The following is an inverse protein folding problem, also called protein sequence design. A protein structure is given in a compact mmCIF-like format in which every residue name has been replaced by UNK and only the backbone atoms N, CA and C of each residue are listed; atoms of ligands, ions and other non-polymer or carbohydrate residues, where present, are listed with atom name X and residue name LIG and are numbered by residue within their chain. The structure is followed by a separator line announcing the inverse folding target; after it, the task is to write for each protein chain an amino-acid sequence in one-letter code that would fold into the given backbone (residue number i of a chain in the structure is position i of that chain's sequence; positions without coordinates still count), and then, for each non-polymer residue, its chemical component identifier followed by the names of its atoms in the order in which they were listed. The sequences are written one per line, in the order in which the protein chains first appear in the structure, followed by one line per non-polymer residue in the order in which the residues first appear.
data_IF_798201771777
#
_entry.id   IF_798201771777
#
_cell.length_a   1.000
_cell.length_b   1.000
_cell.length_c   1.000
_cell.angle_alpha   90.00
_cell.angle_beta   90.00
_cell.angle_gamma   90.00
#
_symmetry.space_group_name_H-M   'P 1'
#
loop_
_entity.id
_entity.type
_entity.pdbx_description
1 polymer ?
#
# COMPACT_ATOMS: atom_id res chain seq x y z
N UNK A 1 5.45 12.74 2.22
CA UNK A 1 5.34 14.31 1.93
C UNK A 1 6.38 14.65 1.56
N UNK A 2 7.74 14.10 2.02
CA UNK A 2 8.99 15.29 2.33
C UNK A 2 9.75 14.55 0.57
N UNK A 3 9.74 13.95 0.19
CA UNK A 3 9.72 13.18 -1.03
C UNK A 3 8.84 13.61 -2.29
N UNK A 4 7.48 13.84 -1.67
CA UNK A 4 6.67 14.59 -2.47
C UNK A 4 6.96 16.18 -2.90
N UNK A 5 7.10 16.68 -2.02
CA UNK A 5 7.47 17.97 -1.67
C UNK A 5 8.91 18.42 -2.85
N UNK A 6 9.92 17.46 -2.42
CA UNK A 6 11.27 17.51 -2.84
C UNK A 6 11.02 16.95 -4.75
N UNK A 7 9.80 16.65 -5.28
CA UNK A 7 9.40 16.01 -6.47
C UNK A 7 9.01 17.05 -6.92
N UNK A 8 8.15 17.31 -6.48
CA UNK A 8 7.44 19.21 -6.76
C UNK A 8 8.61 20.20 -7.11
N UNK A 9 9.34 20.05 -6.01
CA UNK A 9 10.27 21.28 -6.40
C UNK A 9 11.05 21.09 -7.77
N UNK A 10 12.10 20.03 -7.72
CA UNK A 10 12.55 19.40 -8.78
C UNK A 10 12.27 19.48 -10.27
N UNK A 11 10.82 18.64 -10.14
CA UNK A 11 9.74 18.49 -11.36
C UNK A 11 8.71 19.48 -11.73
N UNK A 12 8.65 20.29 -12.62
CA UNK A 12 7.55 20.88 -13.12
C UNK A 12 6.26 19.85 -13.48
N UNK A 13 7.00 19.17 -14.04
CA UNK A 13 5.54 17.81 -14.49
C UNK A 13 5.06 17.18 -13.45
N UNK A 14 5.53 17.01 -12.30
CA UNK A 14 4.87 16.68 -11.11
C UNK A 14 3.58 17.74 -10.59
N UNK A 15 2.80 17.66 -10.96
CA UNK A 15 2.03 18.79 -10.63
C UNK A 15 0.40 17.45 -10.16
N UNK A 16 -0.07 17.78 -8.77
CA UNK A 16 -1.37 17.12 -8.35
C UNK A 16 -2.08 17.94 -8.27
N UNK A 17 -2.94 17.54 -9.81
CA UNK A 17 -4.47 18.59 -9.64
C UNK A 17 -5.40 18.08 -8.73
N UNK A 18 -5.59 16.63 -7.87
CA UNK A 18 -6.38 16.31 -6.98
C UNK A 18 -5.98 15.92 -5.96
N UNK A 19 -5.93 17.26 -5.04
CA UNK A 19 -4.80 17.20 -3.11
C UNK A 19 -5.69 15.94 -2.55
N UNK A 20 -6.93 16.33 -2.89
CA UNK A 20 -7.83 15.65 -1.72
C UNK A 20 -7.88 13.48 -2.24
N UNK A 21 -7.80 13.47 -3.26
CA UNK A 21 -8.00 11.87 -3.89
C UNK A 21 -6.23 11.57 -3.50
N UNK A 22 -5.34 12.31 -4.00
CA UNK A 22 -4.18 12.01 -3.22
C UNK A 22 -3.93 12.15 -1.95
N UNK A 23 -4.08 12.69 -1.18
CA UNK A 23 -4.04 12.60 0.31
C UNK A 23 -4.98 11.46 0.95
N UNK A 24 -6.10 11.25 0.45
CA UNK A 24 -6.74 10.22 0.79
C UNK A 24 -5.68 8.92 0.37
N UNK A 25 -5.13 8.88 -0.70
CA UNK A 25 -4.69 7.72 -0.94
C UNK A 25 -3.17 7.24 -0.63
N UNK A 26 -2.78 8.83 -0.07
CA UNK A 26 -1.84 8.32 0.38
C UNK A 26 -1.60 7.97 1.77
N UNK A 27 -2.54 8.41 2.48
CA UNK A 27 -2.81 7.54 3.72
C UNK A 27 -3.29 6.33 3.95
N UNK A 28 -4.45 5.78 2.63
CA UNK A 28 -4.85 4.41 3.00
C UNK A 28 -3.19 3.33 2.78
N UNK A 29 -2.45 4.01 1.74
CA UNK A 29 -1.57 3.45 1.12
C UNK A 29 -0.26 2.61 2.07
N UNK A 30 -0.28 3.98 2.73
CA UNK A 30 1.42 3.92 4.01
C UNK A 30 0.33 3.16 5.05
N UNK A 31 -0.99 2.65 5.13
CA UNK A 31 -1.59 1.99 6.20
C UNK A 31 -1.73 0.66 5.36
N UNK A 32 -1.94 0.54 4.22
CA UNK A 32 -1.98 -1.01 3.76
C UNK A 32 -0.43 -1.71 3.72
N UNK A 33 0.72 -0.73 3.35
CA UNK A 33 1.94 -1.26 3.46
C UNK A 33 2.58 -1.11 4.76
N UNK A 34 2.09 -0.91 5.88
CA UNK A 34 2.62 -0.93 7.17
C UNK A 34 1.96 -2.55 7.56
N UNK A 35 0.80 -2.27 7.33
CA UNK A 35 0.09 -3.72 8.05
C UNK A 35 0.88 -5.12 6.82
N UNK A 36 0.62 -5.17 5.48
CA UNK A 36 1.18 -6.13 4.99
C UNK A 36 3.02 -6.03 5.47
N UNK A 37 3.63 -5.34 5.28
CA UNK A 37 5.11 -5.58 5.85
C UNK A 37 5.37 -6.41 7.07
N UNK A 38 4.45 -5.45 8.06
CA UNK A 38 4.26 -6.06 9.48
C UNK A 38 3.99 -7.91 9.90
N UNK A 39 2.77 -7.93 8.83
CA UNK A 39 2.24 -9.54 9.10
C UNK A 39 3.58 -10.45 8.58
N UNK A 40 3.82 -9.70 7.31
CA UNK A 40 5.00 -10.53 6.27
C UNK A 40 6.16 -10.91 7.45
N UNK A 41 6.89 -9.70 8.09
CA UNK A 41 8.11 -9.89 9.01
C UNK A 41 7.87 -10.54 9.94
N UNK A 42 6.74 -10.44 10.59
CA UNK A 42 5.87 -11.56 12.08
C UNK A 42 6.48 -12.92 11.31
N UNK A 43 5.26 -13.47 10.00
CA UNK A 43 5.24 -15.00 9.33
C UNK A 43 7.19 -15.59 9.44
N UNK A 44 7.92 -14.62 8.92
CA UNK A 44 9.52 -14.66 8.34
C UNK A 44 10.19 -14.97 9.70
N UNK A 45 9.79 -14.17 10.86
CA UNK A 45 10.54 -14.62 11.75
C UNK A 45 10.43 -15.36 12.64
N UNK A 46 9.07 -16.30 12.66
CA UNK A 46 9.44 -17.10 12.84
C UNK A 46 9.51 -18.80 12.19
N UNK A 47 9.14 -18.54 10.46
CA UNK A 47 10.07 -19.19 9.81
C UNK A 47 11.70 -20.15 9.90
N UNK A 48 11.78 -20.98 9.78
CA UNK A 48 13.16 -21.14 10.00
C UNK A 48 14.31 -20.76 8.96
N UNK A 49 13.11 -20.50 7.35
CA UNK A 49 14.17 -19.88 6.21
C UNK A 49 14.04 -18.74 5.56
N UNK A 50 14.44 -17.25 6.62
CA UNK A 50 14.20 -15.95 6.42
C UNK A 50 14.58 -15.41 5.73
N UNK A 51 15.92 -15.72 4.79
CA UNK A 51 16.48 -14.67 3.71
C UNK A 51 15.47 -15.53 2.18
N UNK A 52 15.50 -16.58 2.01
CA UNK A 52 14.23 -17.00 0.84
C UNK A 52 12.51 -16.59 0.53
N UNK A 53 12.35 -16.43 2.19
CA UNK A 53 10.80 -16.01 2.11
C UNK A 53 10.27 -14.42 2.26
N UNK A 54 11.20 -13.72 2.93
CA UNK A 54 10.96 -12.59 2.44
C UNK A 54 10.50 -11.95 0.74
N UNK A 55 11.47 -12.34 -0.17
CA UNK A 55 10.91 -12.44 -1.62
C UNK A 55 9.90 -13.06 -1.88
N UNK A 56 9.74 -14.23 -1.71
CA UNK A 56 8.47 -15.24 -2.05
C UNK A 56 7.51 -14.48 -1.37
N UNK A 57 7.11 -14.39 -0.64
CA UNK A 57 6.46 -13.66 0.22
C UNK A 57 5.52 -12.03 0.17
N UNK A 58 6.63 -11.24 -0.01
CA UNK A 58 6.20 -9.97 0.21
C UNK A 58 5.83 -9.42 -1.61
N UNK A 59 6.68 -10.05 -2.41
CA UNK A 59 6.05 -9.61 -4.22
C UNK A 59 4.79 -10.17 -3.97
N UNK A 60 4.14 -11.32 -4.28
CA UNK A 60 2.89 -11.71 -4.35
C UNK A 60 1.45 -10.66 -3.53
N UNK A 61 2.26 -10.22 -2.49
CA UNK A 61 1.27 -9.87 -1.80
C UNK A 61 1.10 -8.10 -1.39
N UNK A 62 2.59 -7.64 -2.06
CA UNK A 62 3.26 -6.35 -2.21
C UNK A 62 2.57 -5.58 -3.70
N UNK A 63 3.12 -6.56 -4.45
CA UNK A 63 2.87 -6.03 -6.23
C UNK A 63 1.21 -5.78 -6.07
N UNK A 64 0.06 -6.27 -5.69
CA UNK A 64 -1.46 -5.72 -5.99
C UNK A 64 -1.30 -4.64 -5.27
N UNK A 65 -1.19 -4.20 -4.27
CA UNK A 65 -1.48 -2.94 -3.81
C UNK A 65 -0.14 -1.76 -4.66
N UNK A 66 0.80 -1.92 -4.61
CA UNK A 66 1.74 -1.33 -5.27
C UNK A 66 0.71 -0.46 -6.65
N UNK A 67 0.25 -1.76 -7.66
CA UNK A 67 -0.01 -0.88 -8.71
C UNK A 67 -1.30 -0.41 -8.52
N UNK A 68 -2.41 -0.71 -7.74
CA UNK A 68 -3.43 -0.20 -7.02
C UNK A 68 -3.14 1.34 -7.00
N UNK A 69 -2.14 1.44 -5.94
CA UNK A 69 -1.28 2.63 -5.30
C UNK A 69 -0.75 3.62 -6.23
N UNK A 70 0.23 3.28 -7.61
CA UNK A 70 0.45 3.52 -8.77
C UNK A 70 -0.56 4.30 -9.57
N UNK A 71 -1.76 3.37 -10.17
CA UNK A 71 -2.66 3.79 -10.92
C UNK A 71 -3.86 5.34 -9.89
N UNK A 72 -4.20 4.93 -8.88
CA UNK A 72 -4.64 6.24 -8.30
C UNK A 72 -4.09 7.68 -7.94
N UNK A 73 -2.79 7.00 -7.98
CA UNK A 73 -1.24 8.49 -8.00
C UNK A 73 -1.54 8.99 -9.12
N UNK A 74 -1.65 7.78 -9.85
CA UNK A 74 -2.09 8.94 -11.90
C UNK A 74 -3.15 9.75 -11.55
N UNK A 75 -4.02 9.04 -11.32
CA UNK A 75 -5.18 9.76 -11.64
C UNK A 75 -5.45 11.19 -10.94
N UNK A 76 -4.60 11.35 -9.42
CA UNK A 76 -4.31 12.49 -8.66
C UNK A 76 -3.58 13.27 -9.28
N UNK A 77 -3.00 13.27 -10.13
CA UNK A 77 -1.52 14.00 -11.02
C UNK A 77 -2.39 14.49 -12.85
N UNK A 78 -2.86 13.58 -13.11
CA UNK A 78 -3.83 13.71 -14.30
C UNK A 78 -5.01 14.56 -14.30
N UNK A 79 -5.41 14.94 -12.75
CA UNK A 79 -6.33 15.46 -12.32
C UNK A 79 -8.06 14.83 -12.76
N UNK A 80 -7.84 13.19 -12.79
CA UNK A 80 -9.25 13.05 -12.97
C UNK A 80 -10.19 12.94 -11.72
N UNK A 81 -11.58 12.79 -12.22
CA UNK A 81 -12.87 12.99 -10.97
C UNK A 81 -12.76 12.15 -10.21
N UNK A 82 -13.15 12.41 -8.93
CA UNK A 82 -13.07 11.08 -8.18
C UNK A 82 -13.91 10.09 -8.31
N UNK A 83 -15.22 10.55 -9.36
CA UNK A 83 -15.81 9.89 -10.19
C UNK A 83 -15.25 7.70 -10.50
N UNK A 84 -14.13 8.72 -11.53
CA UNK A 84 -13.94 8.29 -12.27
C UNK A 84 -13.01 6.75 -11.61
N UNK A 85 -12.21 7.07 -10.86
CA UNK A 85 -10.91 6.84 -9.47
C UNK A 85 -11.90 6.07 -8.46
N UNK A 86 -13.41 5.45 -8.20
CA UNK A 86 -13.72 4.93 -7.32
C UNK A 86 -13.67 3.89 -7.38
N UNK A 87 -13.44 2.67 -8.21
CA UNK A 87 -12.87 1.36 -8.09
C UNK A 87 -11.91 0.69 -7.66
N UNK A 88 -10.87 1.89 -7.98
CA UNK A 88 -9.42 1.32 -7.67
C UNK A 88 -9.28 2.08 -5.82
N UNK A 89 -10.00 3.08 -5.81
CA UNK A 89 -10.30 3.11 -3.94
C UNK A 89 -11.26 2.43 -3.71
N UNK A 90 -12.27 1.39 -3.80
CA UNK A 90 -12.70 0.30 -3.45
C UNK A 90 -11.90 -1.08 -2.97
N UNK A 91 -10.73 -0.84 -4.44
CA UNK A 91 -10.21 -2.06 -4.61
C UNK A 91 -8.88 -1.84 -3.14
N UNK A 92 -8.38 -0.75 -3.23
CA UNK A 92 -7.30 -0.04 -2.02
C UNK A 92 -8.20 -0.67 -0.47
N UNK A 93 -9.50 -0.52 -0.16
CA UNK A 93 -9.62 -0.09 1.21
C UNK A 93 -9.81 -1.69 0.88
N UNK A 94 -10.41 -2.72 -0.04
CA UNK A 94 -10.59 -3.85 0.38
C UNK A 94 -9.18 -4.74 0.90
N UNK A 95 -8.87 -4.12 -0.02
CA UNK A 95 -7.50 -4.86 0.07
C UNK A 95 -6.76 -4.13 1.78
N UNK A 96 -6.97 -3.17 2.46
CA UNK A 96 -6.40 -2.75 3.70
C UNK A 96 -7.04 -3.73 5.02
N UNK A 97 -8.91 -3.82 4.41
CA UNK A 97 -9.61 -4.76 5.17
C UNK A 97 -9.35 -5.66 5.14
N UNK A 98 -8.38 -6.47 3.77
CA UNK A 98 -8.15 -8.14 3.85
C UNK A 98 -6.87 -8.20 4.76
N UNK A 99 -5.73 -7.61 4.80
CA UNK A 99 -4.67 -7.65 5.09
C UNK A 99 -4.61 -7.43 6.59
N UNK A 100 -5.82 -6.20 7.06
CA UNK A 100 -5.72 -6.30 8.62
C UNK A 100 -6.25 -7.02 9.27
N UNK A 101 -7.49 -7.60 8.32
CA UNK A 101 -7.99 -9.76 9.19
C UNK A 101 -7.41 -10.30 8.69
N UNK A 102 -6.36 -10.53 8.40
CA UNK A 102 -5.75 -11.70 8.06
C UNK A 102 -4.45 -11.32 8.71
N UNK A 103 -3.96 -10.03 8.99
CA UNK A 103 -3.02 -9.88 10.28
C UNK A 103 -3.42 -10.35 11.41
N UNK A 104 -4.62 -9.93 11.92
CA UNK A 104 -5.22 -10.16 13.09
C UNK A 104 -5.05 -11.87 13.60
N UNK A 105 -5.76 -12.66 12.31
CA UNK A 105 -5.96 -14.15 12.16
C UNK A 105 -4.72 -14.85 12.56
N UNK A 106 -3.61 -14.20 11.93
CA UNK A 106 -2.41 -14.76 12.00
C UNK A 106 -1.23 -14.79 13.24
N UNK A 107 -1.70 -13.39 13.64
CA UNK A 107 -1.13 -13.40 14.93
C UNK A 107 -1.29 -13.96 16.28
N UNK A 108 -2.66 -15.00 15.88
CA UNK A 108 -2.80 -16.00 17.15
C UNK A 108 -2.08 -17.16 16.77
N UNK A 109 -1.49 -17.19 15.15
CA UNK A 109 -1.06 -18.78 14.37
C UNK A 109 0.39 -18.23 15.27
N UNK A 110 1.09 -17.12 14.78
CA UNK A 110 2.57 -16.97 14.81
C UNK A 110 2.99 -16.64 16.74
N UNK A 111 1.90 -16.51 17.22
CA UNK A 111 2.35 -16.36 18.91
C UNK A 111 2.78 -17.41 19.81
N UNK A 112 1.05 -18.36 19.12
CA UNK A 112 0.64 -19.49 20.09
C UNK A 112 1.99 -20.27 20.09
N UNK A 113 2.11 -20.65 18.36
CA UNK A 113 3.49 -21.41 18.22
C UNK A 113 4.57 -20.81 18.69
#
# INVERSE_FOLDING_TARGET
IAITFLFFVLFESFVINNFLLFTFVFILGNFGIAISSTIIAAIISKAGSKGTLYPVLSFPILLPLILTLLELTKFAIDGELVSDSLVEIFVLVCYDVIMLTASYLLFDFIWKE
#
